data_IF_914660968501
#
_entry.id   IF_914660968501
#
_cell.length_a   1.000
_cell.length_b   1.000
_cell.length_c   1.000
_cell.angle_alpha   90.00
_cell.angle_beta   90.00
_cell.angle_gamma   90.00
#
_symmetry.space_group_name_H-M   'P 1'
#
loop_
_entity.id
_entity.type
_entity.pdbx_description
1 polymer ?
#
# COMPACT_ATOMS: atom_id res chain seq x y z
N UNK A 1 0.79 -10.85 -42.69
CA UNK A 1 -0.68 -11.25 -41.66
C UNK A 1 -0.29 -12.26 -40.64
N UNK A 2 -0.18 -12.25 -39.32
CA UNK A 2 0.68 -13.58 -38.57
C UNK A 2 -0.78 -14.38 -38.46
N UNK A 3 -0.83 -15.46 -38.95
CA UNK A 3 -2.42 -16.47 -38.41
C UNK A 3 -1.35 -16.50 -36.65
N UNK A 4 -2.59 -16.52 -36.06
CA UNK A 4 -2.54 -17.02 -34.20
C UNK A 4 -3.02 -18.09 -34.73
N UNK A 5 -2.66 -19.41 -34.54
CA UNK A 5 -3.54 -20.60 -34.32
C UNK A 5 -3.74 -20.43 -33.23
N UNK A 6 -5.21 -20.89 -32.77
CA UNK A 6 -5.63 -20.41 -31.30
C UNK A 6 -5.69 -22.23 -30.91
N UNK A 7 -4.90 -22.03 -30.33
CA UNK A 7 -4.21 -23.72 -29.40
C UNK A 7 -5.41 -23.95 -28.36
N UNK A 8 -6.10 -24.84 -28.73
CA UNK A 8 -7.50 -25.69 -27.96
C UNK A 8 -6.45 -25.52 -26.75
N UNK A 9 -7.72 -25.11 -25.50
CA UNK A 9 -7.59 -25.77 -24.34
C UNK A 9 -7.67 -26.81 -23.88
N UNK A 10 -7.00 -27.56 -23.47
CA UNK A 10 -6.98 -29.29 -23.21
C UNK A 10 -7.65 -28.85 -21.30
N UNK A 11 -8.72 -29.68 -21.27
CA UNK A 11 -9.65 -29.78 -20.24
C UNK A 11 -9.15 -29.98 -19.06
N UNK A 12 -9.09 -29.07 -17.63
CA UNK A 12 -8.44 -29.82 -16.64
C UNK A 12 -8.41 -30.81 -16.07
N UNK A 13 -7.73 -31.62 -15.95
CA UNK A 13 -8.11 -33.68 -15.53
C UNK A 13 -8.96 -33.54 -14.29
N UNK A 14 -8.46 -32.58 -13.58
CA UNK A 14 -10.07 -32.51 -12.15
C UNK A 14 -11.27 -32.28 -12.48
N UNK A 15 -11.87 -31.81 -13.70
CA UNK A 15 -13.55 -31.74 -13.96
C UNK A 15 -13.88 -33.10 -14.41
N UNK A 16 -12.79 -34.02 -14.63
CA UNK A 16 -13.24 -35.33 -15.11
C UNK A 16 -14.26 -35.95 -14.21
N UNK A 17 -14.26 -35.91 -13.33
CA UNK A 17 -14.39 -36.75 -12.08
C UNK A 17 -15.22 -36.11 -11.06
N UNK A 18 -16.12 -34.80 -11.81
CA UNK A 18 -17.02 -33.86 -10.72
C UNK A 18 -18.57 -35.00 -10.88
N UNK A 19 -19.48 -35.14 -9.85
CA UNK A 19 -20.33 -35.49 -9.75
C UNK A 19 -21.38 -35.33 -10.06
N UNK A 20 -21.51 -33.85 -11.34
CA UNK A 20 -22.25 -33.23 -11.63
C UNK A 20 -21.72 -33.29 -13.24
N UNK A 21 -21.07 -34.05 -13.74
CA UNK A 21 -20.42 -33.98 -15.20
C UNK A 21 -21.45 -35.55 -15.31
N UNK A 22 -21.74 -36.12 -14.42
CA UNK A 22 -22.71 -37.27 -14.92
C UNK A 22 -24.22 -37.28 -15.92
N UNK A 23 -23.62 -36.42 -17.08
CA UNK A 23 -24.83 -36.96 -17.83
C UNK A 23 -23.95 -36.86 -19.08
N UNK A 24 -25.33 -37.17 -20.22
CA UNK A 24 -24.69 -36.63 -21.84
C UNK A 24 -24.44 -35.37 -22.28
N UNK A 25 -23.78 -34.63 -22.25
CA UNK A 25 -23.26 -33.80 -23.15
C UNK A 25 -24.50 -33.32 -24.27
N UNK A 26 -25.83 -32.70 -23.79
CA UNK A 26 -26.36 -32.48 -24.75
C UNK A 26 -26.34 -31.43 -26.00
N UNK A 27 -26.32 -31.32 -27.44
CA UNK A 27 -25.80 -30.52 -28.30
C UNK A 27 -25.96 -28.98 -27.67
N UNK A 28 -25.46 -27.58 -27.74
CA UNK A 28 -25.30 -26.29 -27.57
C UNK A 28 -26.70 -26.43 -28.46
N UNK A 29 -27.83 -25.72 -28.00
CA UNK A 29 -28.85 -24.53 -28.74
C UNK A 29 -28.99 -23.75 -28.58
N UNK A 30 -28.76 -23.02 -29.92
CA UNK A 30 -28.65 -21.65 -29.49
C UNK A 30 -29.83 -20.99 -29.60
N UNK A 31 -30.35 -19.58 -28.37
CA UNK A 31 -31.28 -19.08 -28.73
C UNK A 31 -32.36 -18.76 -29.69
N UNK A 32 -31.57 -18.64 -31.00
CA UNK A 32 -32.54 -18.75 -32.38
C UNK A 32 -33.21 -19.53 -32.91
N UNK A 33 -33.20 -21.02 -32.29
CA UNK A 33 -34.26 -22.12 -32.08
C UNK A 33 -35.22 -22.42 -31.51
N UNK A 34 -35.50 -21.35 -30.60
CA UNK A 34 -36.43 -21.40 -29.56
C UNK A 34 -38.23 -21.42 -30.38
N UNK A 35 -38.04 -20.58 -32.04
CA UNK A 35 -39.14 -20.51 -32.43
C UNK A 35 -39.32 -21.82 -33.40
N UNK A 36 -38.09 -22.60 -33.62
CA UNK A 36 -37.84 -23.68 -34.82
C UNK A 36 -37.77 -24.95 -34.35
N UNK A 37 -38.64 -25.88 -34.32
CA UNK A 37 -38.64 -27.81 -34.04
C UNK A 37 -36.97 -28.09 -33.98
N UNK A 38 -36.49 -28.38 -33.27
CA UNK A 38 -35.43 -29.21 -33.27
C UNK A 38 -35.35 -30.29 -34.11
N UNK A 39 -33.97 -30.36 -35.00
CA UNK A 39 -33.60 -31.38 -36.12
C UNK A 39 -34.32 -32.86 -35.69
N UNK A 40 -34.09 -32.96 -34.37
CA UNK A 40 -34.80 -34.34 -33.77
C UNK A 40 -36.06 -34.66 -33.71
N UNK A 41 -37.32 -33.60 -33.59
CA UNK A 41 -38.27 -33.30 -34.00
C UNK A 41 -38.84 -33.17 -35.27
N UNK A 42 -38.14 -33.23 -36.17
CA UNK A 42 -38.51 -33.25 -37.70
C UNK A 42 -38.73 -34.33 -37.91
N UNK A 43 -39.49 -34.73 -38.35
CA UNK A 43 -40.73 -36.46 -38.74
C UNK A 43 -41.11 -36.77 -37.64
N UNK A 44 -42.20 -36.19 -36.65
CA UNK A 44 -42.95 -36.92 -36.00
C UNK A 44 -44.11 -37.93 -36.70
N UNK A 45 -44.45 -37.61 -38.33
CA UNK A 45 -45.24 -38.33 -38.88
C UNK A 45 -44.64 -39.30 -39.66
N UNK A 46 -43.74 -39.35 -39.35
CA UNK A 46 -42.65 -40.57 -40.14
C UNK A 46 -42.03 -41.54 -39.57
N UNK A 47 -41.48 -43.15 -39.31
CA UNK A 47 -40.82 -43.79 -38.43
C UNK A 47 -39.44 -43.88 -38.64
N UNK A 48 -39.16 -42.91 -40.06
CA UNK A 48 -37.66 -43.04 -40.71
C UNK A 48 -37.62 -41.53 -40.99
N UNK A 49 -36.34 -40.87 -41.24
CA UNK A 49 -35.73 -39.88 -42.25
C UNK A 49 -35.10 -39.93 -43.04
N UNK A 50 -35.49 -41.16 -43.70
CA UNK A 50 -34.97 -41.33 -45.27
C UNK A 50 -35.80 -41.11 -46.00
N UNK A 51 -35.65 -40.26 -47.12
CA UNK A 51 -37.08 -39.85 -48.27
C UNK A 51 -37.31 -40.95 -49.22
N UNK A 52 -36.62 -41.99 -49.28
CA UNK A 52 -36.64 -43.08 -49.75
C UNK A 52 -37.55 -44.31 -49.58
N UNK A 53 -37.86 -44.34 -48.25
CA UNK A 53 -38.51 -45.62 -47.23
C UNK A 53 -40.24 -44.68 -47.36
N UNK A 54 -40.92 -43.24 -48.13
CA UNK A 54 -41.99 -43.39 -47.25
C UNK A 54 -42.83 -43.91 -48.06
N UNK A 55 -42.60 -43.91 -49.49
CA UNK A 55 -43.46 -44.92 -50.32
C UNK A 55 -43.48 -46.66 -49.71
N UNK A 56 -43.55 -47.16 -48.82
CA UNK A 56 -43.67 -47.90 -48.13
C UNK A 56 -44.76 -48.11 -47.38
N UNK A 57 -46.36 -48.97 -47.12
CA UNK A 57 -46.98 -49.03 -46.94
C UNK A 57 -46.58 -49.40 -45.30
N UNK A 58 -46.86 -48.35 -44.67
CA UNK A 58 -46.78 -48.57 -42.84
C UNK A 58 -45.54 -47.63 -42.38
N UNK A 59 -45.23 -46.67 -43.49
CA UNK A 59 -44.02 -45.81 -42.85
C UNK A 59 -45.05 -44.57 -42.15
N UNK A 60 -45.96 -44.13 -41.91
CA UNK A 60 -46.89 -43.03 -41.21
C UNK A 60 -46.61 -43.59 -39.70
N UNK A 61 -46.47 -42.63 -39.14
CA UNK A 61 -46.94 -43.04 -37.21
C UNK A 61 -48.21 -42.85 -37.15
N UNK A 62 -49.06 -44.01 -36.74
CA UNK A 62 -50.29 -43.83 -36.26
C UNK A 62 -50.47 -43.02 -34.62
N UNK A 63 -49.97 -44.06 -33.92
CA UNK A 63 -49.49 -43.42 -32.82
C UNK A 63 -49.58 -41.99 -31.99
N UNK A 64 -48.75 -41.07 -32.96
CA UNK A 64 -48.88 -39.69 -32.48
C UNK A 64 -49.75 -38.80 -33.12
N UNK A 65 -51.26 -39.39 -34.03
CA UNK A 65 -51.83 -39.15 -34.61
C UNK A 65 -52.80 -38.70 -33.32
N UNK A 66 -53.25 -40.06 -32.64
CA UNK A 66 -54.04 -39.88 -31.63
C UNK A 66 -54.44 -38.49 -30.95
N UNK A 67 -54.44 -37.27 -31.50
CA UNK A 67 -54.64 -36.34 -30.82
C UNK A 67 -55.94 -36.72 -29.74
N UNK A 68 -55.55 -36.20 -27.98
CA UNK A 68 -56.11 -36.37 -27.26
C UNK A 68 -57.58 -35.92 -27.06
N UNK A 69 -58.56 -37.03 -27.14
CA UNK A 69 -59.86 -36.96 -27.67
C UNK A 69 -60.50 -35.50 -26.97
N UNK A 70 -60.99 -35.10 -27.86
CA UNK A 70 -61.71 -33.64 -27.89
C UNK A 70 -62.61 -33.80 -26.63
N UNK A 71 -62.88 -33.55 -25.39
CA UNK A 71 -63.53 -32.93 -24.87
C UNK A 71 -64.49 -32.50 -24.81
N UNK A 72 -65.83 -32.52 -24.80
CA UNK A 72 -67.07 -31.78 -24.69
C UNK A 72 -66.52 -29.82 -24.46
N UNK A 73 -66.19 -29.27 -24.70
CA UNK A 73 -65.46 -27.84 -24.22
C UNK A 73 -67.16 -27.10 -23.16
N UNK A 74 -66.42 -27.71 -21.92
CA UNK A 74 -66.99 -27.27 -20.71
C UNK A 74 -67.29 -25.76 -20.25
N UNK A 75 -68.48 -25.08 -20.63
CA UNK A 75 -69.02 -24.06 -20.08
C UNK A 75 -67.80 -23.69 -19.01
N UNK A 76 -66.83 -22.42 -18.79
CA UNK A 76 -66.24 -21.89 -17.73
C UNK A 76 -66.80 -21.42 -16.46
N UNK A 77 -66.92 -22.23 -15.51
CA UNK A 77 -67.34 -21.77 -14.11
C UNK A 77 -67.10 -20.47 -14.13
N UNK A 78 -67.02 -19.27 -14.71
CA UNK A 78 -66.78 -17.85 -14.11
C UNK A 78 -66.03 -17.49 -12.87
N UNK A 79 -67.26 -18.11 -12.19
CA UNK A 79 -66.96 -17.62 -10.80
C UNK A 79 -66.21 -18.30 -9.87
N UNK A 80 -65.94 -19.48 -10.06
CA UNK A 80 -64.74 -20.30 -9.63
C UNK A 80 -63.29 -19.87 -10.40
N UNK A 81 -63.61 -19.66 -11.50
CA UNK A 81 -62.03 -18.60 -11.92
C UNK A 81 -62.00 -17.46 -11.46
N UNK A 82 -62.79 -17.12 -11.07
CA UNK A 82 -62.23 -15.71 -10.48
C UNK A 82 -62.28 -15.69 -8.72
N UNK A 83 -62.49 -16.44 -7.92
CA UNK A 83 -62.38 -17.05 -6.40
C UNK A 83 -61.15 -17.90 -6.78
N UNK A 84 -60.54 -18.55 -7.36
CA UNK A 84 -59.46 -19.17 -7.85
C UNK A 84 -58.27 -18.02 -8.27
N UNK A 85 -58.54 -16.94 -8.86
CA UNK A 85 -57.45 -16.15 -9.20
C UNK A 85 -58.17 -15.12 -8.20
N UNK A 86 -58.27 -15.07 -7.21
CA UNK A 86 -58.80 -14.04 -6.37
C UNK A 86 -57.71 -14.69 -4.91
N UNK A 87 -58.04 -16.14 -5.14
CA UNK A 87 -57.27 -16.76 -3.97
C UNK A 87 -55.59 -16.50 -4.50
N UNK A 88 -55.49 -16.95 -5.24
CA UNK A 88 -53.93 -16.87 -5.88
C UNK A 88 -53.31 -15.54 -5.84
N UNK A 89 -54.51 -14.49 -6.47
CA UNK A 89 -53.53 -13.12 -5.63
C UNK A 89 -53.45 -12.51 -4.13
N UNK A 90 -54.54 -12.84 -3.29
CA UNK A 90 -54.23 -12.81 -2.12
C UNK A 90 -53.22 -13.59 -1.62
N UNK A 91 -52.79 -15.00 -2.18
CA UNK A 91 -52.22 -16.26 -1.28
C UNK A 91 -50.59 -15.22 -1.98
N UNK A 92 -50.42 -14.60 -3.20
CA UNK A 92 -48.97 -14.14 -4.14
C UNK A 92 -49.09 -12.35 -3.15
N UNK A 93 -49.78 -11.98 -2.58
CA UNK A 93 -50.34 -10.56 -1.62
C UNK A 93 -49.18 -11.28 -0.30
N UNK A 94 -49.85 -12.26 0.05
CA UNK A 94 -48.90 -12.73 1.18
C UNK A 94 -47.69 -13.22 1.49
N UNK A 95 -47.66 -14.00 0.28
CA UNK A 95 -46.05 -14.03 -0.27
C UNK A 95 -45.01 -12.91 -0.50
N UNK A 96 -45.66 -11.87 -1.16
CA UNK A 96 -45.07 -10.92 -1.11
C UNK A 96 -44.32 -10.20 0.38
N UNK A 97 -45.23 -10.14 0.85
CA UNK A 97 -45.57 -9.10 2.22
C UNK A 97 -44.58 -9.91 2.94
N UNK A 98 -44.62 -11.54 3.33
CA UNK A 98 -43.84 -12.74 3.82
C UNK A 98 -41.97 -12.65 3.81
N UNK A 99 -41.70 -12.39 2.29
CA UNK A 99 -40.57 -12.03 1.71
C UNK A 99 -39.99 -10.48 2.03
N UNK A 100 -41.09 -9.40 1.72
CA UNK A 100 -40.71 -8.41 2.38
C UNK A 100 -39.99 -8.22 3.89
N UNK A 101 -40.85 -8.98 4.78
CA UNK A 101 -40.53 -8.91 6.05
C UNK A 101 -39.22 -9.94 6.31
N UNK A 102 -39.21 -10.54 5.24
CA UNK A 102 -37.88 -11.79 5.80
C UNK A 102 -36.69 -10.63 5.32
N UNK A 103 -36.79 -10.09 4.21
CA UNK A 103 -35.71 -9.02 3.73
C UNK A 103 -35.60 -7.87 4.84
N UNK A 104 -36.22 -7.10 4.91
CA UNK A 104 -36.42 -6.73 5.93
C UNK A 104 -35.69 -6.47 7.19
N UNK A 105 -36.05 -8.36 7.29
CA UNK A 105 -35.37 -8.70 9.22
C UNK A 105 -33.85 -9.39 8.65
N UNK A 106 -33.25 -9.61 7.73
CA UNK A 106 -32.46 -9.73 6.79
C UNK A 106 -31.60 -8.89 6.93
N UNK A 107 -31.91 -7.68 6.28
CA UNK A 107 -31.29 -6.24 6.23
C UNK A 107 -31.16 -5.55 7.67
N UNK A 108 -32.46 -5.26 8.28
CA UNK A 108 -32.15 -5.64 10.23
C UNK A 108 -30.91 -6.28 10.90
N UNK A 109 -30.05 -7.04 10.12
CA UNK A 109 -29.07 -7.41 10.86
C UNK A 109 -28.30 -6.51 11.25
N UNK A 110 -27.80 -6.43 12.57
CA UNK A 110 -27.01 -4.72 13.33
C UNK A 110 -26.15 -4.31 12.45
N UNK A 111 -25.78 -3.26 11.76
CA UNK A 111 -24.63 -2.67 11.49
C UNK A 111 -23.38 -2.93 11.97
N UNK A 112 -22.29 -3.58 11.24
CA UNK A 112 -21.45 -4.10 11.60
C UNK A 112 -20.46 -3.38 12.58
N UNK A 113 -20.34 -2.92 13.55
CA UNK A 113 -19.52 -2.66 15.19
C UNK A 113 -17.91 -3.41 14.71
N UNK A 114 -17.20 -3.15 14.33
CA UNK A 114 -16.25 -3.68 15.19
C UNK A 114 -15.81 -3.86 16.67
N UNK A 115 -15.70 -4.60 17.22
CA UNK A 115 -16.00 -5.01 18.33
C UNK A 115 -14.51 -4.16 19.36
N UNK A 116 -14.79 -3.95 19.93
CA UNK A 116 -13.67 -2.79 20.82
C UNK A 116 -13.04 -3.02 21.99
N UNK A 117 -13.62 -4.12 22.56
CA UNK A 117 -13.08 -4.56 23.94
C UNK A 117 -12.74 -6.37 23.57
N UNK A 118 -11.48 -6.91 24.28
CA UNK A 118 -11.11 -8.17 24.12
C UNK A 118 -11.96 -9.29 24.91
N UNK A 119 -13.10 -9.10 25.49
CA UNK A 119 -14.51 -9.67 25.35
C UNK A 119 -15.64 -9.49 24.73
N UNK A 120 -15.52 -8.67 23.82
CA UNK A 120 -16.29 -8.73 22.69
C UNK A 120 -15.65 -9.89 21.29
N UNK A 121 -14.46 -9.40 21.58
CA UNK A 121 -13.34 -10.35 20.50
C UNK A 121 -13.85 -11.95 20.55
N UNK A 122 -13.45 -12.34 21.90
CA UNK A 122 -13.98 -13.77 22.56
C UNK A 122 -15.44 -14.14 21.78
N UNK A 123 -16.37 -13.04 22.47
CA UNK A 123 -17.49 -13.90 21.43
C UNK A 123 -17.54 -13.69 20.09
N UNK A 124 -17.15 -12.39 19.91
CA UNK A 124 -17.22 -12.40 17.99
C UNK A 124 -16.53 -13.66 17.05
N UNK A 125 -15.32 -13.88 18.18
CA UNK A 125 -14.49 -15.65 17.85
C UNK A 125 -15.19 -16.46 17.34
N UNK A 126 -16.01 -17.04 18.59
CA UNK A 126 -16.96 -18.22 19.27
C UNK A 126 -18.23 -17.73 17.88
N UNK A 127 -18.81 -16.61 17.26
CA UNK A 127 -20.20 -16.94 16.82
C UNK A 127 -19.79 -16.74 15.18
N UNK A 128 -18.42 -16.18 15.15
CA UNK A 128 -17.65 -16.13 13.64
C UNK A 128 -16.43 -16.65 13.08
N UNK A 129 -15.85 -17.61 13.27
CA UNK A 129 -14.45 -18.39 13.34
C UNK A 129 -14.03 -18.13 12.25
N UNK A 130 -14.99 -18.78 10.82
CA UNK A 130 -14.68 -18.18 9.59
C UNK A 130 -13.80 -16.58 9.47
N UNK A 131 -14.78 -15.34 10.02
CA UNK A 131 -14.51 -14.47 9.48
C UNK A 131 -13.39 -13.68 10.61
N UNK A 132 -12.82 -14.55 11.77
CA UNK A 132 -12.15 -14.36 12.68
C UNK A 132 -10.58 -14.68 11.89
N UNK A 133 -10.70 -15.90 11.08
CA UNK A 133 -9.41 -16.22 10.81
C UNK A 133 -8.99 -15.22 9.94
N UNK A 134 -10.23 -14.67 8.52
CA UNK A 134 -9.44 -14.10 7.82
C UNK A 134 -9.35 -12.71 8.08
N UNK A 135 -9.98 -11.66 9.31
CA UNK A 135 -9.21 -10.92 9.69
C UNK A 135 -8.19 -10.79 10.37
N UNK A 136 -7.87 -12.15 11.07
CA UNK A 136 -6.45 -12.42 11.96
C UNK A 136 -5.23 -12.62 10.76
N UNK A 137 -5.26 -13.39 9.36
CA UNK A 137 -4.70 -13.15 8.57
C UNK A 137 -4.37 -12.00 7.96
N UNK A 138 -5.18 -11.12 7.71
CA UNK A 138 -5.06 -9.36 7.22
C UNK A 138 -4.58 -9.30 8.07
N UNK A 139 -4.66 -8.91 9.53
CA UNK A 139 -4.11 -8.10 10.75
C UNK A 139 -2.77 -8.33 10.27
N UNK A 140 -2.21 -9.88 10.34
CA UNK A 140 -0.68 -10.57 10.27
C UNK A 140 0.25 -9.88 9.30
N UNK A 141 -0.54 -10.08 8.03
CA UNK A 141 0.03 -9.35 7.06
C UNK A 141 0.16 -7.86 6.92
N UNK A 142 -0.97 -7.28 7.52
CA UNK A 142 -0.73 -5.77 7.40
C UNK A 142 0.42 -5.38 8.66
N UNK A 143 0.55 -6.07 9.50
CA UNK A 143 1.50 -6.15 11.08
C UNK A 143 2.96 -6.27 10.04
N UNK A 144 3.41 -7.08 8.99
CA UNK A 144 4.61 -7.59 8.77
C UNK A 144 4.67 -6.75 7.49
N UNK A 145 4.15 -6.14 7.38
CA UNK A 145 4.06 -5.21 5.76
C UNK A 145 4.52 -3.85 6.47
N UNK A 146 3.95 -3.36 7.49
CA UNK A 146 4.50 -2.41 8.53
C UNK A 146 5.73 -2.75 9.36
N UNK A 147 6.24 -3.40 9.55
CA UNK A 147 7.50 -3.95 10.28
C UNK A 147 8.10 -3.72 9.49
N UNK A 148 8.21 -4.57 8.11
CA UNK A 148 9.07 -4.43 6.61
C UNK A 148 9.38 -3.20 6.23
N UNK A 149 8.89 -2.18 6.34
CA UNK A 149 8.57 -0.53 6.33
C UNK A 149 9.61 0.04 7.50
N UNK A 150 9.18 0.03 8.72
CA UNK A 150 9.66 0.18 9.54
C UNK A 150 11.39 -0.41 9.89
N UNK A 151 11.62 -1.65 9.46
CA UNK A 151 12.69 -2.09 8.76
C UNK A 151 13.55 -1.45 8.19
N UNK A 152 13.00 -0.70 7.03
CA UNK A 152 13.72 -0.46 5.97
C UNK A 152 14.11 0.81 6.25
N UNK A 153 12.97 1.67 6.56
CA UNK A 153 13.65 3.07 7.64
C UNK A 153 14.70 2.69 8.82
N UNK A 154 14.71 1.97 9.69
CA UNK A 154 15.68 2.09 10.83
C UNK A 154 17.29 1.44 9.98
N UNK A 155 17.27 1.06 8.80
CA UNK A 155 18.53 0.36 8.20
C UNK A 155 18.82 1.84 7.60
N UNK A 156 17.77 2.60 7.19
CA UNK A 156 18.27 3.63 5.81
C UNK A 156 18.61 4.81 7.12
N UNK A 157 18.14 4.29 8.40
CA UNK A 157 18.44 5.51 9.66
C UNK A 157 20.14 5.28 9.62
N UNK A 158 20.33 3.99 10.09
CA UNK A 158 21.78 3.74 10.13
C UNK A 158 22.78 3.99 9.25
N UNK A 159 22.49 3.45 8.48
CA UNK A 159 23.44 3.97 7.42
C UNK A 159 23.75 5.29 6.99
N UNK A 160 22.53 6.49 7.45
CA UNK A 160 23.33 7.32 7.40
C UNK A 160 23.73 8.09 8.81
N UNK A 161 23.36 7.15 10.26
CA UNK A 161 24.07 7.65 11.02
C UNK A 161 25.89 7.05 10.71
N UNK A 162 25.89 6.25 10.26
CA UNK A 162 27.58 5.64 10.03
C UNK A 162 28.17 6.47 8.90
N UNK A 163 27.40 7.41 7.83
CA UNK A 163 28.19 8.13 6.97
C UNK A 163 28.01 9.33 7.73
N UNK A 164 27.07 9.72 8.91
CA UNK A 164 27.58 11.01 9.31
C UNK A 164 28.78 10.97 10.46
N UNK A 165 28.94 9.89 11.10
CA UNK A 165 29.94 9.02 12.04
C UNK A 165 31.14 9.31 10.93
N UNK A 166 31.12 8.74 10.00
CA UNK A 166 31.97 8.73 9.31
C UNK A 166 32.65 9.53 8.16
N UNK A 167 32.11 11.11 7.82
CA UNK A 167 31.96 12.09 7.74
C UNK A 167 32.64 13.10 8.95
N UNK A 168 32.45 12.99 10.16
CA UNK A 168 32.94 13.84 11.18
C UNK A 168 34.23 12.87 11.74
N UNK A 169 34.73 11.90 11.39
CA UNK A 169 35.49 11.53 11.91
C UNK A 169 36.81 11.60 10.71
N UNK A 170 35.97 11.55 8.96
CA UNK A 170 37.26 12.63 8.13
C UNK A 170 37.40 13.61 8.32
N UNK A 171 36.56 14.67 8.75
CA UNK A 171 36.77 16.19 9.41
C UNK A 171 37.76 16.21 10.38
N UNK A 172 37.55 15.30 11.25
CA UNK A 172 38.47 15.65 12.79
C UNK A 172 39.77 15.01 12.14
N UNK A 173 39.92 13.65 11.24
CA UNK A 173 41.31 13.92 10.87
C UNK A 173 42.27 15.12 9.36
N UNK A 174 40.77 15.73 8.54
CA UNK A 174 41.07 16.70 8.03
C UNK A 174 42.16 17.91 9.00
N UNK A 175 41.37 18.16 9.88
CA UNK A 175 41.70 19.23 11.01
C UNK A 175 43.15 18.97 11.57
N UNK A 176 43.49 17.59 11.77
CA UNK A 176 44.70 17.60 12.74
C UNK A 176 45.54 17.21 11.42
N UNK A 177 45.68 16.50 10.07
CA UNK A 177 46.17 16.18 9.27
C UNK A 177 45.75 17.03 7.56
N UNK A 178 46.20 18.05 7.34
CA UNK A 178 45.61 19.19 6.59
C UNK A 178 46.48 18.46 5.16
N UNK A 179 47.32 17.23 4.92
CA UNK A 179 48.20 16.36 3.84
C UNK A 179 47.10 15.28 4.10
N UNK A 180 46.08 14.46 4.64
CA UNK A 180 45.45 13.56 5.01
C UNK A 180 45.00 13.17 3.28
N UNK A 181 44.60 13.86 2.85
CA UNK A 181 43.84 13.44 1.40
C UNK A 181 44.84 13.13 0.18
N UNK A 182 46.49 13.92 0.44
CA UNK A 182 47.07 13.48 -0.04
C UNK A 182 48.14 12.20 0.19
N UNK A 183 48.30 12.29 1.63
CA UNK A 183 48.67 10.51 2.29
C UNK A 183 47.73 9.49 1.82
N UNK A 184 46.34 9.94 1.57
CA UNK A 184 45.94 8.31 1.80
C UNK A 184 45.84 8.07 0.16
N UNK A 185 45.95 9.23 -0.97
CA UNK A 185 46.41 8.67 -1.91
C UNK A 185 47.61 8.49 -2.63
N UNK A 186 47.98 8.11 -1.78
CA UNK A 186 49.78 8.07 -1.40
C UNK A 186 50.11 6.27 -1.75
N UNK A 187 50.77 5.70 -2.93
CA UNK A 187 50.73 4.61 -2.40
C UNK A 187 52.22 4.27 -1.51
N UNK A 188 52.43 5.36 -1.23
CA UNK A 188 54.05 4.84 0.09
C UNK A 188 53.38 4.37 0.77
N UNK A 189 52.10 5.80 1.61
CA UNK A 189 51.85 5.34 2.71
C UNK A 189 50.86 3.73 3.03
N UNK A 190 50.21 3.54 1.54
CA UNK A 190 49.44 1.85 1.84
C UNK A 190 51.12 0.86 1.85
N UNK A 191 52.29 0.73 1.15
CA UNK A 191 52.93 0.06 1.39
C UNK A 191 53.72 0.58 2.79
N UNK A 192 53.70 1.11 2.97
CA UNK A 192 53.87 1.49 4.74
C UNK A 192 53.04 0.30 5.62
N UNK A 193 51.37 0.72 5.84
CA UNK A 193 50.40 0.37 6.42
C UNK A 193 50.99 -1.32 5.96
N UNK A 194 51.07 -1.90 5.28
CA UNK A 194 51.14 -3.33 4.78
C UNK A 194 52.08 -3.84 5.81
N UNK A 195 52.99 -3.23 5.54
CA UNK A 195 54.43 -3.49 6.81
C UNK A 195 54.41 -3.54 8.19
N UNK A 196 53.12 -2.66 8.66
CA UNK A 196 53.12 -2.67 10.02
C UNK A 196 52.38 -3.86 10.44
N UNK A 197 52.33 -3.75 12.14
CA UNK A 197 51.60 -5.15 12.51
C UNK A 197 49.96 -4.77 12.48
N UNK A 198 48.86 -6.00 12.40
CA UNK A 198 47.97 -5.79 12.20
C UNK A 198 46.93 -4.96 12.87
N UNK A 199 47.75 -4.90 13.89
CA UNK A 199 46.88 -3.51 14.49
C UNK A 199 47.04 -2.26 14.64
N UNK A 200 47.73 -2.25 13.98
CA UNK A 200 47.98 -0.68 12.91
C UNK A 200 47.54 -0.77 11.87
N UNK A 201 47.52 -1.78 10.88
CA UNK A 201 46.24 -1.58 10.04
C UNK A 201 45.05 -1.34 10.11
N UNK A 202 44.77 -2.13 11.32
CA UNK A 202 43.06 -2.43 11.66
C UNK A 202 43.00 -0.87 12.03
N UNK A 203 44.02 0.26 12.76
CA UNK A 203 43.35 1.75 12.65
C UNK A 203 42.87 2.33 11.40
N UNK A 204 43.65 1.59 10.20
CA UNK A 204 43.64 2.93 9.20
C UNK A 204 42.73 1.87 7.86
N UNK A 205 42.35 0.79 8.00
CA UNK A 205 41.50 -0.15 7.19
C UNK A 205 39.96 -0.51 7.80
N UNK A 206 40.34 -1.66 8.99
CA UNK A 206 39.29 -1.78 9.85
C UNK A 206 37.87 -0.91 10.39
N UNK A 207 38.77 0.57 10.75
CA UNK A 207 38.65 1.38 11.87
C UNK A 207 38.09 2.76 10.78
N UNK A 208 36.55 3.02 10.36
CA UNK A 208 35.89 3.55 9.78
C UNK A 208 35.78 5.33 10.87
N UNK A 209 35.44 4.82 11.86
CA UNK A 209 34.75 6.48 13.07
C UNK A 209 35.67 6.69 13.78
N UNK A 210 36.84 6.10 14.73
CA UNK A 210 38.23 6.44 15.20
C UNK A 210 39.18 7.10 14.56
N UNK A 211 38.82 8.70 14.29
CA UNK A 211 39.72 9.88 14.00
C UNK A 211 40.74 9.84 14.74
N UNK A 212 40.59 9.30 15.82
CA UNK A 212 42.01 9.34 17.19
C UNK A 212 42.69 8.90 16.67
N UNK A 213 42.80 7.04 16.47
CA UNK A 213 43.54 6.18 16.17
C UNK A 213 43.96 5.91 14.60
N UNK A 214 43.24 6.69 13.68
CA UNK A 214 43.81 7.38 12.41
C UNK A 214 44.76 8.37 12.25
N UNK A 215 44.45 9.02 13.10
CA UNK A 215 45.45 10.41 13.52
C UNK A 215 46.87 10.01 14.00
N UNK A 216 47.16 9.14 14.80
CA UNK A 216 48.29 8.31 15.52
C UNK A 216 48.60 7.81 14.44
N UNK A 217 47.98 6.72 13.27
CA UNK A 217 48.90 6.01 12.45
C UNK A 217 49.42 7.08 11.61
N UNK A 218 48.96 7.89 10.97
CA UNK A 218 49.51 9.08 10.31
C UNK A 218 50.30 9.59 10.76
N UNK A 219 50.50 10.23 11.78
CA UNK A 219 51.77 10.61 12.63
C UNK A 219 52.98 9.72 12.80
N UNK A 220 52.43 8.08 12.79
CA UNK A 220 53.58 7.70 12.88
C UNK A 220 54.12 7.26 11.65
N UNK A 221 53.49 7.25 10.67
CA UNK A 221 53.89 7.58 9.10
C UNK A 221 54.95 8.08 8.80
N UNK A 222 54.60 9.87 9.21
CA UNK A 222 54.75 11.14 8.94
C UNK A 222 56.37 10.70 9.76
N UNK A 223 56.16 10.29 11.05
CA UNK A 223 57.53 10.30 12.10
C UNK A 223 58.91 9.31 11.10
N UNK A 224 58.17 8.09 10.42
CA UNK A 224 58.84 6.83 10.15
C UNK A 224 59.64 7.82 8.34
N UNK A 225 58.70 8.32 7.97
CA UNK A 225 59.58 8.96 6.59
C UNK A 225 60.26 10.49 6.89
N UNK A 226 60.65 10.50 8.14
CA UNK A 226 61.32 12.23 8.72
C UNK A 226 60.12 13.26 7.65
N UNK A 227 59.05 13.29 7.40
CA UNK A 227 58.38 14.30 7.39
C UNK A 227 57.73 14.97 8.71
N UNK A 228 57.99 16.46 9.08
CA UNK A 228 57.97 16.78 10.25
C UNK A 228 56.44 17.33 9.86
N UNK A 229 55.73 17.05 11.15
CA UNK A 229 54.51 16.98 11.52
C UNK A 229 53.93 18.81 11.00
N UNK A 230 53.22 18.87 10.34
CA UNK A 230 52.45 20.44 9.96
C UNK A 230 52.56 20.79 11.15
N UNK A 231 53.56 21.98 12.11
CA UNK A 231 52.75 22.07 13.34
C UNK A 231 51.63 22.61 12.91
N UNK A 232 50.43 22.40 13.10
CA UNK A 232 48.92 22.80 13.50
C UNK A 232 48.89 23.97 14.20
N UNK A 233 48.93 25.15 13.79
CA UNK A 233 49.25 26.18 14.75
C UNK A 233 47.85 26.06 15.70
N UNK A 234 48.83 25.35 17.11
CA UNK A 234 47.97 25.17 18.25
C UNK A 234 46.87 26.24 18.55
N UNK A 235 45.62 26.13 17.86
CA UNK A 235 44.48 27.36 18.00
C UNK A 235 44.69 27.72 19.67
N UNK A 236 44.73 28.95 19.53
CA UNK A 236 45.27 29.27 20.72
C UNK A 236 43.89 29.87 21.36
N UNK A 237 43.27 28.69 22.76
CA UNK A 237 42.22 28.83 22.89
C UNK A 237 41.62 30.22 22.93
N UNK A 238 40.90 30.39 22.29
CA UNK A 238 40.24 31.95 21.94
C UNK A 238 39.99 32.69 23.80
N UNK A 239 40.62 33.02 23.94
CA UNK A 239 40.74 33.68 25.34
C UNK A 239 39.55 34.35 25.55
N UNK A 240 38.03 34.03 25.96
CA UNK A 240 36.88 34.34 26.33
C UNK A 240 36.97 36.21 26.25
N UNK A 241 36.66 36.56 25.00
CA UNK A 241 36.96 37.87 24.67
C UNK A 241 35.43 38.04 24.70
N UNK A 242 34.58 38.72 25.87
CA UNK A 242 33.38 38.75 26.16
C UNK A 242 32.96 39.48 24.79
N UNK A 243 31.58 39.45 24.55
CA UNK A 243 30.76 39.64 23.17
C UNK A 243 30.44 41.42 23.67
N UNK A 244 30.97 42.00 24.83
CA UNK A 244 30.37 43.18 25.10
C UNK A 244 31.59 44.27 24.76
N UNK A 245 33.09 43.70 24.02
CA UNK A 245 34.18 44.44 23.90
C UNK A 245 33.88 44.74 22.52
N UNK A 246 33.31 43.91 21.53
CA UNK A 246 32.92 43.69 20.12
C UNK A 246 32.53 45.17 19.67
N UNK A 247 31.40 45.65 20.85
CA UNK A 247 30.26 47.14 20.84
C UNK A 247 31.53 48.12 20.84
N UNK A 248 31.90 48.59 20.26
CA UNK A 248 32.80 49.92 19.47
C UNK A 248 31.76 50.93 19.52
N UNK A 249 31.23 51.55 20.51
CA UNK A 249 30.63 52.59 20.54
C UNK A 249 30.71 53.84 19.90
N UNK A 250 31.35 54.02 18.72
CA UNK A 250 31.68 55.04 18.30
C UNK A 250 30.07 55.00 16.81
N UNK A 251 29.61 55.61 17.39
CA UNK A 251 28.62 56.72 16.43
C UNK A 251 28.95 56.74 14.95
N UNK A 252 28.11 55.76 14.49
CA UNK A 252 27.45 55.86 12.88
C UNK A 252 26.17 56.81 13.27
N UNK A 253 26.31 57.78 12.46
CA UNK A 253 25.19 58.52 12.30
C UNK A 253 24.39 57.70 10.88
N UNK A 254 23.32 57.09 11.28
CA UNK A 254 22.65 56.30 10.70
C UNK A 254 21.55 57.45 10.33
N UNK A 255 21.02 57.36 9.23
CA UNK A 255 20.10 58.24 8.05
C UNK A 255 18.56 57.72 9.20
N UNK A 256 18.05 58.56 9.28
CA UNK A 256 16.65 58.24 10.03
C UNK A 256 15.59 57.58 9.17
N UNK A 257 15.20 56.77 8.33
CA UNK A 257 14.18 56.12 7.63
C UNK A 257 14.34 54.72 7.63
N UNK A 258 14.92 53.85 8.26
CA UNK A 258 14.75 52.32 8.17
C UNK A 258 14.01 52.21 9.26
N UNK A 259 13.05 51.93 9.29
CA UNK A 259 11.94 50.98 10.23
C UNK A 259 12.15 50.13 11.02
N UNK A 260 12.27 50.06 12.31
CA UNK A 260 12.83 49.11 13.31
C UNK A 260 12.49 48.05 12.90
N UNK A 261 12.95 46.35 12.88
CA UNK A 261 13.01 45.59 12.74
C UNK A 261 13.08 44.49 13.91
N UNK A 262 11.83 43.80 14.42
CA UNK A 262 11.17 43.14 15.87
C UNK A 262 11.61 41.67 15.75
N UNK A 263 11.86 40.96 16.84
CA UNK A 263 12.21 39.74 16.75
C UNK A 263 11.02 38.93 17.63
N UNK A 264 10.24 37.70 17.68
CA UNK A 264 9.60 37.01 18.07
C UNK A 264 10.24 36.96 19.61
N UNK A 265 11.23 36.75 19.75
CA UNK A 265 11.95 36.34 21.51
C UNK A 265 11.89 38.00 21.92
N UNK A 266 11.78 39.09 21.41
CA UNK A 266 12.05 40.63 21.69
C UNK A 266 10.21 40.83 21.83
N UNK A 267 9.50 40.37 20.82
CA UNK A 267 7.83 40.89 21.26
C UNK A 267 6.98 40.45 22.12
N UNK A 268 7.76 38.76 22.69
CA UNK A 268 7.27 37.73 23.66
C UNK A 268 7.75 38.19 25.45
N UNK A 269 9.23 38.67 25.47
CA UNK A 269 9.64 39.17 26.35
C UNK A 269 9.49 40.52 26.78
N UNK A 270 8.77 41.28 25.85
CA UNK A 270 8.44 42.56 26.75
C UNK A 270 7.15 42.68 27.76
N UNK A 271 7.10 43.63 28.12
CA UNK A 271 5.94 43.65 29.23
C UNK A 271 4.87 44.30 28.61
N UNK A 272 3.14 43.91 29.08
CA UNK A 272 1.99 44.28 28.53
C UNK A 272 1.89 46.12 28.38
N UNK A 273 2.43 46.57 29.16
CA UNK A 273 2.44 48.04 29.28
C UNK A 273 3.69 48.24 28.03
N UNK A 274 4.71 47.72 27.89
CA UNK A 274 5.51 48.06 26.55
C UNK A 274 4.90 48.36 25.27
N UNK A 275 4.27 46.12 25.34
CA UNK A 275 3.72 46.25 23.75
C UNK A 275 2.38 47.38 23.57
N UNK A 276 1.48 48.34 24.54
CA UNK A 276 0.57 48.51 24.10
C UNK A 276 1.60 50.08 23.96
N UNK A 277 2.48 50.17 23.76
CA UNK A 277 3.53 51.85 24.05
C UNK A 277 3.79 51.85 21.88
N UNK A 278 4.13 50.31 21.66
CA UNK A 278 4.51 49.72 20.59
C UNK A 278 3.52 48.99 19.77
N UNK A 279 2.56 49.18 20.05
CA UNK A 279 1.60 48.31 19.45
C UNK A 279 1.01 48.44 17.97
N UNK A 280 1.46 49.94 17.67
CA UNK A 280 1.29 50.28 16.28
C UNK A 280 2.62 49.82 15.37
N UNK A 281 3.56 49.64 15.39
CA UNK A 281 5.18 50.06 15.01
C UNK A 281 5.44 48.16 15.14
N UNK A 282 4.84 47.17 16.18
CA UNK A 282 4.69 45.77 16.30
C UNK A 282 3.68 45.01 14.95
N UNK A 283 2.67 46.22 14.77
CA UNK A 283 1.46 45.78 13.90
C UNK A 283 2.32 45.65 12.69
N UNK A 284 2.52 46.79 12.11
CA UNK A 284 3.18 47.28 10.96
C UNK A 284 3.95 46.37 10.85
N UNK A 285 5.03 45.88 11.44
CA UNK A 285 6.26 45.11 11.02
C UNK A 285 6.03 43.99 10.96
N UNK A 286 4.81 43.11 11.34
CA UNK A 286 3.98 41.97 11.25
C UNK A 286 3.56 41.98 10.12
N UNK A 287 2.71 42.87 9.59
CA UNK A 287 2.32 42.89 8.46
C UNK A 287 3.17 42.72 7.24
N UNK A 288 4.29 43.96 7.99
CA UNK A 288 5.07 44.23 6.29
C UNK A 288 6.58 42.78 6.47
N UNK A 289 6.28 41.97 7.48
CA UNK A 289 7.21 40.68 7.41
C UNK A 289 8.29 40.88 8.16
N UNK A 290 8.73 41.92 9.09
CA UNK A 290 9.84 42.15 9.49
C UNK A 290 9.85 42.04 10.91
N UNK A 291 9.75 40.69 11.10
CA UNK A 291 9.52 39.76 12.29
C UNK A 291 10.32 38.53 12.14
N UNK A 292 11.37 39.06 12.85
CA UNK A 292 12.82 37.40 12.86
C UNK A 292 12.16 36.50 13.84
N UNK A 293 12.47 35.47 13.06
CA UNK A 293 12.38 34.07 14.03
C UNK A 293 12.90 33.74 14.74
#
# INVERSE_FOLDING_TARGET
>A
MTNKVQKEETPNPYNKNKPWHKGEDKPFVSSDSMYFEEPSEKNKLFKSDDITEVEAEGSVNTEELETKKDTPYKKPDYKKRYDDLKKHYDNKLNEFKSREEELINQVQQPEYTAPKTEEELEKFKNDYPDVYEVVETVAHMQSESKAKVLEERLSKLQERENDLIRQDAEKRLVERHPDFEDIRNSDDFHGWAKEQPESIQDWIYSNADDADLASRALDLFKKDFGIEPTKTKSSSKPTRQSAADMVSTKTTSVEATQEKVWSEREIAAMSVAEFDRYEKEISDAMQEGRIIK
#
